data_IF_951232240868
#
_entry.id   IF_951232240868
#
_cell.length_a   1.000
_cell.length_b   1.000
_cell.length_c   1.000
_cell.angle_alpha   90.00
_cell.angle_beta   90.00
_cell.angle_gamma   90.00
#
_symmetry.space_group_name_H-M   'P 1'
#
loop_
_entity.id
_entity.type
_entity.pdbx_description
1 polymer ?
#
# COMPACT_ATOMS: atom_id res chain seq x y z
N UNK A 1 3.09 13.51 12.63
CA UNK A 1 2.05 12.39 11.67
C UNK A 1 3.32 11.17 12.29
N UNK A 2 2.50 10.15 12.58
CA UNK A 2 3.33 9.09 13.28
C UNK A 2 4.48 8.01 11.71
N UNK A 3 5.90 8.37 11.67
CA UNK A 3 6.46 8.31 10.87
C UNK A 3 6.34 6.30 10.23
N UNK A 4 5.92 5.97 11.22
CA UNK A 4 6.68 4.21 11.33
C UNK A 4 5.56 3.14 12.10
N UNK A 5 5.31 2.21 11.56
CA UNK A 5 4.45 1.54 12.65
C UNK A 5 5.67 0.06 12.53
N UNK A 6 6.20 -0.23 13.92
CA UNK A 6 6.91 -1.56 13.85
C UNK A 6 5.54 -2.62 15.02
N UNK A 7 5.94 -3.79 14.92
CA UNK A 7 4.84 -4.72 15.28
C UNK A 7 5.56 -5.74 15.68
N UNK A 8 6.59 -6.12 15.88
CA UNK A 8 7.33 -7.59 16.14
C UNK A 8 6.73 -8.80 17.02
N UNK A 9 6.93 -9.67 16.61
CA UNK A 9 6.58 -11.17 16.72
C UNK A 9 7.36 -11.43 17.82
N UNK A 10 6.38 -12.15 18.91
CA UNK A 10 6.79 -12.42 20.62
C UNK A 10 7.47 -13.35 20.28
N UNK A 11 7.75 -14.33 19.22
CA UNK A 11 8.21 -15.59 19.54
C UNK A 11 9.70 -15.86 18.42
N UNK A 12 10.23 -14.63 18.23
CA UNK A 12 11.27 -14.52 17.57
C UNK A 12 12.40 -15.15 18.23
N UNK A 13 12.33 -15.47 19.81
CA UNK A 13 13.45 -16.12 20.36
C UNK A 13 13.64 -17.64 20.08
N UNK A 14 12.68 -18.53 19.73
CA UNK A 14 12.44 -19.41 19.78
C UNK A 14 12.06 -20.06 18.48
N UNK A 15 11.50 -19.32 16.93
CA UNK A 15 11.48 -19.58 15.85
C UNK A 15 12.27 -20.24 14.92
N UNK A 16 11.72 -21.14 13.86
CA UNK A 16 12.85 -21.74 12.76
C UNK A 16 13.53 -20.58 11.99
N UNK A 17 12.43 -20.13 12.09
CA UNK A 17 12.75 -18.50 10.32
C UNK A 17 11.93 -17.29 11.22
N UNK A 18 12.88 -16.40 10.66
CA UNK A 18 12.23 -15.09 10.91
C UNK A 18 11.82 -14.25 9.28
N UNK A 19 10.69 -13.75 9.42
CA UNK A 19 9.93 -12.84 8.35
C UNK A 19 9.82 -11.31 8.41
N UNK A 20 9.92 -11.01 7.55
CA UNK A 20 9.22 -9.48 7.47
C UNK A 20 8.44 -9.60 6.92
N UNK A 21 6.93 -8.74 7.31
CA UNK A 21 5.89 -8.44 6.38
C UNK A 21 6.45 -6.50 6.54
N UNK A 22 6.57 -6.01 4.73
CA UNK A 22 6.78 -4.90 4.90
C UNK A 22 5.39 -4.80 4.11
N UNK A 23 4.97 -3.35 5.17
CA UNK A 23 3.78 -2.50 4.45
C UNK A 23 3.99 -1.38 3.60
N UNK A 24 3.33 -1.34 2.38
CA UNK A 24 3.69 -0.25 1.95
C UNK A 24 2.11 0.47 1.87
N UNK A 25 2.05 1.71 1.85
CA UNK A 25 0.90 2.67 1.95
C UNK A 25 -0.19 3.14 0.47
N UNK A 26 -1.04 3.02 0.68
CA UNK A 26 -1.48 3.34 -0.79
C UNK A 26 -1.75 5.14 -0.79
N UNK A 27 -2.26 5.99 -1.86
CA UNK A 27 -2.40 7.12 -1.67
C UNK A 27 -3.75 7.85 -1.29
N UNK A 28 -3.33 9.04 0.28
CA UNK A 28 -2.25 9.54 1.19
C UNK A 28 -1.45 8.32 1.26
N UNK A 29 -0.08 8.40 1.26
CA UNK A 29 0.42 7.79 1.93
C UNK A 29 1.41 8.13 3.27
N UNK A 30 0.27 7.86 4.02
CA UNK A 30 0.74 7.86 5.51
C UNK A 30 0.08 6.05 6.45
N UNK A 31 1.26 5.98 7.04
CA UNK A 31 0.98 4.85 7.60
C UNK A 31 0.09 4.90 8.97
N UNK A 32 -0.09 5.69 9.53
CA UNK A 32 -1.21 5.73 10.39
C UNK A 32 -2.39 5.58 10.24
N UNK A 33 -3.11 5.53 9.35
CA UNK A 33 -3.93 5.16 8.60
C UNK A 33 -4.61 3.91 8.31
N UNK A 34 -3.09 2.79 8.58
CA UNK A 34 -3.07 1.33 8.39
C UNK A 34 -3.18 0.78 10.29
N UNK A 35 -3.45 1.76 11.51
CA UNK A 35 -2.72 1.35 12.56
C UNK A 35 -3.88 0.06 13.19
N UNK A 36 -5.00 0.40 12.63
CA UNK A 36 -6.40 -0.57 13.18
C UNK A 36 -6.04 -1.73 12.45
N UNK A 37 -5.94 -1.69 11.02
CA UNK A 37 -5.81 -3.24 10.29
C UNK A 37 -4.47 -3.97 10.73
N UNK A 38 -2.68 -3.09 11.19
CA UNK A 38 -1.67 -3.70 11.56
C UNK A 38 -2.01 -4.02 12.46
N UNK A 39 -2.31 -3.39 13.56
CA UNK A 39 -3.20 -4.08 15.07
C UNK A 39 -3.57 -5.00 15.17
N UNK A 40 -4.83 -5.13 14.04
CA UNK A 40 -5.55 -6.63 14.06
C UNK A 40 -4.97 -8.04 13.52
N UNK A 41 -4.16 -7.52 12.65
CA UNK A 41 -3.55 -8.35 11.89
C UNK A 41 -2.29 -9.01 12.98
N UNK A 42 -1.74 -8.39 13.70
CA UNK A 42 -0.42 -8.88 14.32
C UNK A 42 -1.26 -9.50 15.54
N UNK A 43 -2.37 -9.32 16.20
CA UNK A 43 -2.97 -9.86 16.84
C UNK A 43 -3.52 -11.88 16.95
N UNK A 44 -4.11 -11.35 15.28
CA UNK A 44 -4.39 -12.37 14.60
C UNK A 44 -2.89 -13.57 14.38
N UNK A 45 -1.72 -12.71 13.85
CA UNK A 45 -1.01 -13.53 13.88
C UNK A 45 -0.03 -14.50 15.53
N UNK A 46 -0.05 -13.54 16.27
CA UNK A 46 0.40 -13.97 17.19
C UNK A 46 -0.38 -15.19 17.69
N UNK A 47 -1.49 -15.62 17.33
CA UNK A 47 -2.06 -17.11 17.54
C UNK A 47 -1.92 -18.13 16.53
N UNK A 48 -1.57 -17.62 15.58
CA UNK A 48 -0.90 -18.80 14.57
C UNK A 48 0.18 -18.76 13.76
N UNK A 49 1.52 -18.06 14.37
CA UNK A 49 2.76 -18.26 14.23
C UNK A 49 3.46 -19.33 15.10
N UNK A 50 4.16 -20.17 14.66
CA UNK A 50 4.27 -21.55 14.74
C UNK A 50 5.89 -21.24 14.86
N UNK A 51 6.27 -21.78 13.49
CA UNK A 51 7.72 -21.98 12.99
C UNK A 51 8.35 -20.78 12.45
N UNK A 52 7.60 -20.03 11.68
CA UNK A 52 8.17 -18.37 11.55
C UNK A 52 7.22 -17.57 12.40
N UNK A 53 8.96 -16.55 13.20
CA UNK A 53 8.03 -15.42 13.71
C UNK A 53 8.09 -14.12 12.32
N UNK A 54 6.77 -13.71 11.81
CA UNK A 54 6.42 -12.22 10.92
C UNK A 54 6.56 -11.22 11.88
N UNK A 55 7.66 -10.54 11.94
CA UNK A 55 7.31 -9.28 11.88
C UNK A 55 6.69 -8.17 11.41
N UNK A 56 6.18 -7.34 11.48
CA UNK A 56 5.59 -6.45 10.91
C UNK A 56 5.71 -4.50 10.73
N UNK A 57 6.56 -4.64 10.04
CA UNK A 57 6.76 -3.07 10.00
C UNK A 57 6.30 -2.23 8.55
N UNK A 58 6.33 -0.88 8.88
CA UNK A 58 5.75 0.11 7.41
C UNK A 58 6.14 1.59 8.25
N UNK A 59 6.04 2.27 6.52
CA UNK A 59 6.69 3.97 6.80
C UNK A 59 5.61 3.94 6.08
N UNK A 60 5.97 6.12 5.92
CA UNK A 60 4.99 6.98 5.34
C UNK A 60 6.00 6.64 4.25
N UNK A 61 4.73 6.79 2.86
CA UNK A 61 5.51 6.89 1.73
C UNK A 61 6.24 8.60 1.65
N UNK A 62 7.64 9.03 0.40
CA UNK A 62 7.77 9.62 0.77
C UNK A 62 7.32 11.20 0.33
N UNK A 63 7.76 12.10 1.51
CA UNK A 63 6.93 13.50 1.44
C UNK A 63 5.78 14.11 1.65
N UNK A 64 5.23 12.85 2.37
CA UNK A 64 3.98 12.77 2.84
C UNK A 64 3.73 13.49 4.40
N UNK A 65 4.97 13.68 4.91
CA UNK A 65 5.04 14.22 6.56
C UNK A 65 6.21 15.45 6.12
N UNK A 66 5.60 16.69 6.59
CA UNK A 66 6.35 17.59 6.46
C UNK A 66 8.07 17.52 7.02
N UNK A 67 7.68 16.47 8.24
CA UNK A 67 9.20 16.55 8.95
C UNK A 67 10.18 15.46 8.14
N UNK A 68 10.23 14.50 7.23
CA UNK A 68 10.61 14.00 6.24
C UNK A 68 10.92 14.51 5.00
N UNK A 69 11.09 15.85 4.70
CA UNK A 69 11.59 16.78 3.57
C UNK A 69 11.29 18.23 4.14
N UNK A 70 12.50 18.44 3.43
CA UNK A 70 12.80 20.12 3.00
C UNK A 70 11.15 21.15 2.13
N UNK A 71 10.64 22.29 2.64
CA UNK A 71 9.40 22.01 1.70
C UNK A 71 9.71 22.15 -0.11
N UNK A 72 8.80 21.51 -0.71
CA UNK A 72 8.67 21.57 -2.38
C UNK A 72 8.74 22.86 -2.23
N UNK A 73 9.19 22.91 -3.71
CA UNK A 73 10.07 24.82 -4.36
C UNK A 73 9.87 24.10 -5.69
N UNK A 74 10.47 24.74 -6.85
CA UNK A 74 10.72 24.81 -8.10
C UNK A 74 12.33 23.39 -8.31
N UNK A 75 12.86 23.69 -6.87
CA UNK A 75 13.96 22.71 -7.31
C UNK A 75 14.06 21.60 -6.31
N UNK A 76 13.08 21.51 -5.75
CA UNK A 76 12.63 20.79 -4.94
C UNK A 76 11.33 20.35 -4.90
N UNK A 77 10.84 19.37 -6.02
CA UNK A 77 9.29 18.55 -6.20
C UNK A 77 9.46 17.33 -5.53
N UNK A 78 7.72 17.74 -5.47
CA UNK A 78 7.24 16.22 -4.63
C UNK A 78 7.83 15.14 -5.47
N UNK A 79 7.46 14.34 -4.74
CA UNK A 79 8.66 12.73 -5.61
C UNK A 79 7.11 12.47 -6.58
N UNK A 80 7.77 12.11 -7.04
CA UNK A 80 6.50 10.97 -8.33
C UNK A 80 6.20 9.41 -8.04
N UNK A 81 5.83 8.72 -8.64
CA UNK A 81 5.91 7.45 -8.32
C UNK A 81 7.15 6.26 -8.60
N UNK A 82 7.84 6.67 -9.41
CA UNK A 82 9.19 6.50 -9.40
C UNK A 82 10.40 6.54 -8.02
N UNK A 83 10.56 8.00 -7.83
CA UNK A 83 10.74 8.07 -6.65
C UNK A 83 10.37 7.54 -5.50
N UNK A 84 9.03 7.15 -5.26
CA UNK A 84 8.33 6.24 -4.61
C UNK A 84 8.53 4.98 -4.22
N UNK A 85 8.81 4.25 -5.66
CA UNK A 85 10.07 3.12 -5.95
C UNK A 85 10.79 3.00 -5.17
N UNK A 86 11.93 3.77 -6.06
CA UNK A 86 13.32 4.13 -5.77
C UNK A 86 13.43 4.12 -4.00
N UNK A 87 12.64 4.82 -3.26
CA UNK A 87 13.22 5.22 -1.80
C UNK A 87 12.75 3.98 -1.09
N UNK A 88 11.34 3.61 -1.42
CA UNK A 88 10.67 2.49 -0.25
C UNK A 88 11.31 1.42 -0.77
N UNK A 89 12.05 0.71 -1.98
CA UNK A 89 13.39 0.04 -2.16
C UNK A 89 14.73 -0.03 -1.09
N UNK A 90 14.93 1.23 -1.03
CA UNK A 90 15.92 1.55 0.03
C UNK A 90 15.63 1.18 0.91
N UNK A 91 14.91 1.76 1.37
CA UNK A 91 13.98 1.26 3.11
C UNK A 91 13.96 -0.43 2.94
N UNK A 92 13.18 -0.64 2.10
CA UNK A 92 12.93 -2.70 2.25
C UNK A 92 14.32 -2.99 2.28
N UNK A 93 15.34 -2.84 1.42
CA UNK A 93 16.54 -3.50 1.47
C UNK A 93 17.20 -3.01 2.84
N UNK A 94 17.61 -1.76 3.45
CA UNK A 94 17.56 -2.01 4.97
C UNK A 94 16.54 -2.17 5.80
N UNK A 95 15.65 -2.22 6.13
CA UNK A 95 15.05 -3.10 7.09
C UNK A 95 14.80 -4.54 6.86
N UNK A 96 15.38 -5.47 5.78
CA UNK A 96 15.12 -6.57 5.52
C UNK A 96 16.89 -6.94 5.91
N UNK A 97 17.08 -6.66 6.43
CA UNK A 97 18.74 -7.46 6.86
C UNK A 97 18.43 -8.25 7.87
N UNK A 98 18.81 -9.16 7.71
CA UNK A 98 18.39 -10.04 9.05
C UNK A 98 16.89 -11.11 9.37
N UNK A 99 16.43 -10.99 7.88
CA UNK A 99 15.45 -11.66 7.97
C UNK A 99 15.88 -12.83 6.83
N UNK A 100 15.25 -14.20 7.53
CA UNK A 100 15.27 -15.30 5.92
C UNK A 100 14.49 -15.25 4.93
N UNK A 101 13.33 -13.98 5.29
CA UNK A 101 12.38 -13.62 3.81
C UNK A 101 11.54 -12.39 4.27
N UNK A 102 11.10 -11.66 3.10
CA UNK A 102 10.28 -10.79 3.38
C UNK A 102 9.17 -10.94 2.26
N UNK A 103 8.10 -10.11 3.24
CA UNK A 103 6.94 -10.33 2.10
C UNK A 103 6.21 -8.55 2.28
N UNK A 104 5.93 -8.01 0.59
CA UNK A 104 6.13 -6.81 0.65
C UNK A 104 4.17 -7.06 1.01
N UNK A 105 3.70 -6.28 1.40
CA UNK A 105 2.70 -5.59 1.67
C UNK A 105 1.97 -4.66 1.31
N UNK A 106 1.30 -3.97 -0.07
CA UNK A 106 0.78 -3.06 -1.04
C UNK A 106 -0.75 -3.05 -1.01
N UNK A 107 -0.96 -1.43 -0.20
CA UNK A 107 -2.16 -1.15 -0.26
C UNK A 107 -2.43 0.22 -1.80
N UNK A 108 -3.41 -0.47 -2.74
CA UNK A 108 -4.01 0.79 -3.67
C UNK A 108 -2.89 0.63 -4.73
N UNK A 109 -1.37 1.97 -4.85
CA UNK A 109 -0.88 2.49 -5.61
C UNK A 109 0.35 1.37 -4.64
N UNK A 110 0.59 1.34 -3.32
CA UNK A 110 1.11 0.82 -2.64
C UNK A 110 1.45 -0.79 -3.04
N UNK A 111 0.51 -1.30 -3.70
CA UNK A 111 0.58 -2.76 -4.11
C UNK A 111 1.46 -2.85 -5.89
N UNK A 112 1.39 -1.87 -6.63
CA UNK A 112 2.05 -1.54 -7.96
C UNK A 112 3.41 -1.34 -7.57
N UNK A 113 3.91 -0.38 -6.43
CA UNK A 113 5.28 -0.14 -5.47
C UNK A 113 5.70 -1.35 -5.31
N UNK A 114 5.32 -2.45 -4.73
CA UNK A 114 5.22 -3.64 -4.62
C UNK A 114 5.94 -4.64 -5.96
N UNK A 115 4.98 -4.29 -6.61
CA UNK A 115 5.41 -5.61 -7.86
C UNK A 115 6.57 -4.50 -8.54
N UNK A 116 6.46 -3.74 -8.51
CA UNK A 116 7.61 -2.92 -9.18
C UNK A 116 9.36 -3.07 -9.03
N UNK A 117 9.16 -3.27 -6.97
CA UNK A 117 10.28 -3.44 -6.07
C UNK A 117 10.58 -5.02 -6.87
N UNK A 118 9.85 -5.77 -6.57
CA UNK A 118 9.89 -6.99 -7.36
C UNK A 118 10.45 -7.24 -8.60
N UNK A 119 10.28 -6.86 -9.66
CA UNK A 119 10.71 -6.65 -10.87
C UNK A 119 11.74 -5.86 -10.92
N UNK A 120 12.23 -4.52 -10.38
CA UNK A 120 13.37 -4.20 -10.16
C UNK A 120 14.71 -5.32 -9.44
N UNK A 121 14.33 -5.82 -8.99
CA UNK A 121 14.79 -6.98 -7.64
C UNK A 121 15.48 -7.67 -8.37
N UNK A 122 14.54 -8.66 -9.06
CA UNK A 122 14.73 -9.89 -10.27
C UNK A 122 15.77 -9.14 -11.22
N UNK A 123 15.44 -8.01 -12.09
CA UNK A 123 16.60 -7.86 -12.74
C UNK A 123 17.91 -7.30 -12.47
N UNK A 124 18.19 -6.71 -11.03
CA UNK A 124 19.36 -6.38 -10.89
C UNK A 124 19.42 -6.68 -8.75
N UNK A 125 19.80 -8.10 -8.69
CA UNK A 125 19.94 -8.67 -7.87
C UNK A 125 21.07 -8.45 -6.95
N UNK A 126 21.86 -7.25 -7.57
CA UNK A 126 23.24 -7.16 -6.89
C UNK A 126 22.92 -5.70 -5.84
N UNK A 127 21.87 -5.15 -6.12
CA UNK A 127 21.33 -3.85 -5.40
C UNK A 127 21.04 -4.34 -3.91
N UNK A 128 20.67 -5.10 -3.82
CA UNK A 128 20.46 -5.57 -2.24
C UNK A 128 20.84 -7.55 -2.26
N UNK A 129 21.62 -7.87 -2.33
CA UNK A 129 21.87 -9.59 -2.53
C UNK A 129 21.48 -10.22 -1.01
N UNK A 130 21.22 -9.69 0.06
CA UNK A 130 20.75 -10.10 1.76
C UNK A 130 19.55 -10.03 1.39
N UNK A 131 18.62 -9.33 0.29
CA UNK A 131 16.92 -9.08 0.37
C UNK A 131 16.38 -10.06 -0.72
N UNK A 132 15.59 -11.26 0.97
CA UNK A 132 14.91 -12.22 -0.13
C UNK A 132 13.70 -11.78 0.00
N UNK A 133 13.26 -11.06 -1.49
CA UNK A 133 11.97 -10.61 -1.51
C UNK A 133 10.83 -12.18 -1.84
N UNK A 134 10.05 -12.93 -1.44
CA UNK A 134 9.57 -14.24 -1.75
C UNK A 134 7.73 -13.86 -2.04
N UNK A 135 6.97 -13.46 -1.69
CA UNK A 135 5.70 -12.90 -1.30
C UNK A 135 4.97 -11.62 -1.63
N UNK A 136 4.08 -11.34 -2.27
CA UNK A 136 3.04 -10.24 -2.62
C UNK A 136 1.73 -9.89 -2.21
N UNK A 137 2.14 -9.41 -1.01
CA UNK A 137 0.17 -9.52 -0.72
C UNK A 137 -0.40 -7.72 -1.02
N UNK A 138 -1.27 -7.86 -1.96
CA UNK A 138 -1.47 -7.26 -2.77
C UNK A 138 -3.33 -6.78 -2.60
N UNK A 139 -3.42 -5.81 -1.83
CA UNK A 139 -4.40 -5.44 -1.74
C UNK A 139 -5.06 -4.30 -1.81
N UNK A 140 -6.56 -4.23 -2.63
CA UNK A 140 -7.06 -3.27 -3.42
C UNK A 140 -6.09 -2.90 -4.50
N UNK A 141 -5.76 -3.64 -5.24
CA UNK A 141 -4.64 -3.39 -6.08
C UNK A 141 -4.62 -2.85 -7.55
N UNK A 142 -3.99 -1.34 -7.63
CA UNK A 142 -4.12 -0.65 -9.09
C UNK A 142 -3.16 -0.80 -9.82
N UNK A 143 -2.69 -2.08 -10.42
CA UNK A 143 -1.96 -2.74 -11.34
C UNK A 143 -1.85 -2.27 -12.74
N UNK A 144 -3.03 -1.90 -13.32
CA UNK A 144 -3.64 -1.55 -14.87
C UNK A 144 -4.31 -0.38 -14.60
N UNK A 145 -4.52 0.49 -15.86
CA UNK A 145 -5.16 1.25 -16.94
C UNK A 145 -6.16 2.40 -15.44
N UNK A 146 -5.27 2.89 -14.92
CA UNK A 146 -6.00 3.36 -13.62
C UNK A 146 -6.92 4.91 -13.85
N UNK A 147 -6.45 5.03 -15.14
CA UNK A 147 -7.11 6.11 -15.87
C UNK A 147 -8.81 6.05 -16.26
N UNK A 148 -8.75 4.82 -16.72
CA UNK A 148 -10.15 4.37 -16.88
C UNK A 148 -10.83 3.84 -15.76
N UNK A 149 -10.96 4.11 -14.57
CA UNK A 149 -11.08 3.85 -13.21
C UNK A 149 -12.29 5.24 -13.61
N UNK A 150 -13.50 5.21 -12.61
CA UNK A 150 -14.51 6.15 -12.21
C UNK A 150 -13.75 7.89 -11.95
N UNK A 151 -13.08 6.96 -11.05
CA UNK A 151 -12.05 8.05 -10.75
C UNK A 151 -10.84 8.92 -11.23
N UNK A 152 -10.30 7.70 -11.68
CA UNK A 152 -9.00 8.19 -12.92
C UNK A 152 -9.86 8.98 -13.76
N UNK A 153 -10.56 8.62 -14.37
CA UNK A 153 -11.32 9.48 -15.52
C UNK A 153 -12.32 10.83 -15.05
N UNK A 154 -12.41 11.22 -13.91
CA UNK A 154 -12.55 12.29 -13.24
C UNK A 154 -11.55 12.74 -13.24
N UNK A 155 -10.15 12.82 -12.43
CA UNK A 155 -9.47 12.80 -12.29
C UNK A 155 -8.36 14.16 -13.76
N UNK A 156 -8.25 12.51 -14.69
CA UNK A 156 -8.02 13.21 -15.81
C UNK A 156 -8.91 14.03 -16.57
N UNK A 157 -9.78 14.48 -16.16
CA UNK A 157 -10.61 15.35 -16.72
C UNK A 157 -10.35 16.19 -16.01
N UNK A 158 -10.32 16.89 -15.08
CA UNK A 158 -9.83 17.94 -13.56
C UNK A 158 -8.68 18.81 -14.19
N UNK A 159 -7.38 17.15 -14.51
CA UNK A 159 -6.39 17.72 -14.92
C UNK A 159 -6.13 18.58 -16.29
N UNK A 160 -7.13 18.17 -17.48
CA UNK A 160 -7.46 18.71 -18.68
C UNK A 160 -8.13 20.36 -18.49
N UNK A 161 -8.95 20.42 -17.65
CA UNK A 161 -9.46 21.84 -17.07
C UNK A 161 -8.55 22.75 -16.62
N UNK A 162 -7.72 22.33 -15.41
CA UNK A 162 -6.77 23.00 -14.20
C UNK A 162 -5.47 22.83 -14.52
N UNK A 163 -4.69 23.56 -15.63
CA UNK A 163 -3.28 23.45 -15.53
C UNK A 163 -2.75 23.68 -14.14
N UNK A 164 -1.66 22.79 -13.40
CA UNK A 164 -1.05 22.83 -12.38
C UNK A 164 -1.90 22.63 -10.85
N UNK A 165 -2.90 21.39 -11.37
CA UNK A 165 -4.06 20.59 -10.65
C UNK A 165 -3.31 20.52 -8.68
N UNK A 166 -2.18 20.17 -9.06
CA UNK A 166 -1.33 19.65 -7.68
C UNK A 166 -0.96 20.91 -7.10
N UNK A 167 -0.26 22.04 -7.32
CA UNK A 167 -0.74 23.59 -6.85
C UNK A 167 -1.84 24.22 -6.74
N UNK A 168 -2.92 23.90 -7.60
CA UNK A 168 -4.11 24.71 -7.28
C UNK A 168 -4.80 23.74 -6.37
N UNK A 169 -4.83 22.54 -6.40
CA UNK A 169 -5.48 21.82 -4.91
C UNK A 169 -4.98 22.42 -3.73
N UNK A 170 -3.40 21.91 -3.27
CA UNK A 170 -2.82 22.50 -2.11
C UNK A 170 -3.31 24.07 -1.88
N UNK A 171 -3.59 24.84 -2.49
CA UNK A 171 -3.69 26.33 -2.26
C UNK A 171 -5.50 26.56 -2.41
N UNK A 172 -6.27 25.87 -2.99
CA UNK A 172 -7.81 25.72 -2.51
C UNK A 172 -7.43 24.78 -0.98
N UNK A 173 -7.00 23.90 -0.91
CA UNK A 173 -6.67 23.06 0.79
C UNK A 173 -6.76 24.32 1.80
N UNK A 174 -5.25 24.82 1.63
CA UNK A 174 -5.10 25.92 2.57
C UNK A 174 -5.95 27.09 2.68
N UNK A 175 -6.67 27.66 1.79
CA UNK A 175 -7.76 28.65 1.33
C UNK A 175 -8.83 28.46 2.19
N UNK A 176 -9.55 26.81 2.15
CA UNK A 176 -10.86 26.48 2.74
C UNK A 176 -10.64 26.18 3.76
N UNK A 177 -9.74 25.35 4.43
CA UNK A 177 -9.91 24.78 5.51
C UNK A 177 -8.32 25.62 6.60
N UNK A 178 -8.02 26.58 6.01
CA UNK A 178 -6.80 27.46 7.18
C UNK A 178 -7.33 27.97 8.13
N UNK A 179 -8.52 28.69 8.01
CA UNK A 179 -9.23 28.91 8.99
C UNK A 179 -10.16 27.85 9.66
N UNK A 180 -9.93 26.94 10.13
CA UNK A 180 -10.82 25.72 10.68
C UNK A 180 -9.51 25.04 11.26
N UNK A 181 -9.68 24.57 12.56
CA UNK A 181 -8.67 23.87 13.14
C UNK A 181 -8.53 22.61 12.76
N UNK A 182 -7.67 21.99 13.38
CA UNK A 182 -7.63 20.54 12.96
C UNK A 182 -8.99 19.77 14.10
N UNK A 183 -9.20 20.09 14.77
CA UNK A 183 -10.79 19.37 15.79
C UNK A 183 -11.51 19.24 14.80
N UNK A 184 -11.85 20.99 14.05
CA UNK A 184 -12.93 21.01 13.45
C UNK A 184 -12.91 20.30 11.93
N UNK A 185 -11.55 19.87 11.59
CA UNK A 185 -11.63 19.51 9.61
C UNK A 185 -11.73 18.04 10.50
N UNK A 186 -11.28 17.23 11.59
CA UNK A 186 -12.07 15.52 12.26
C UNK A 186 -13.17 15.95 12.48
N UNK A 187 -13.78 16.69 12.86
CA UNK A 187 -15.19 16.20 13.32
C UNK A 187 -16.27 16.06 11.73
N UNK A 188 -15.77 17.22 10.56
CA UNK A 188 -16.67 17.44 9.41
C UNK A 188 -16.09 16.00 8.81
N UNK A 189 -14.81 15.55 8.44
CA UNK A 189 -14.17 14.53 7.84
C UNK A 189 -14.79 13.09 8.59
N UNK A 190 -15.39 12.72 10.05
CA UNK A 190 -15.90 11.88 10.23
C UNK A 190 -17.45 11.83 10.05
N UNK A 191 -17.82 12.93 10.12
CA UNK A 191 -19.23 12.93 10.17
C UNK A 191 -19.93 12.96 8.43
N UNK A 192 -19.37 13.37 7.73
CA UNK A 192 -19.21 13.44 5.67
C UNK A 192 -19.06 12.00 5.45
N UNK A 193 -17.54 11.61 6.16
CA UNK A 193 -17.40 10.53 5.18
C UNK A 193 -16.88 9.34 6.13
N UNK A 194 -17.77 9.03 7.16
CA UNK A 194 -17.90 7.94 8.35
C UNK A 194 -16.74 7.18 8.76
N UNK A 195 -15.69 8.03 9.08
CA UNK A 195 -14.10 7.26 9.14
C UNK A 195 -14.19 6.97 10.63
N UNK A 196 -13.32 6.21 11.11
CA UNK A 196 -13.03 6.06 12.27
C UNK A 196 -12.40 7.88 13.21
N UNK A 197 -12.87 8.07 14.27
CA UNK A 197 -11.96 9.26 14.74
C UNK A 197 -10.50 9.35 14.58
N UNK A 198 -9.62 7.82 14.60
CA UNK A 198 -8.61 7.97 14.29
C UNK A 198 -8.13 8.44 12.73
N UNK A 199 -8.80 7.72 11.75
CA UNK A 199 -8.71 7.88 10.31
C UNK A 199 -9.06 9.40 9.96
N UNK A 200 -10.35 9.75 10.60
CA UNK A 200 -10.40 10.92 10.10
C UNK A 200 -9.38 12.43 10.95
N UNK A 201 -8.64 11.97 11.97
CA UNK A 201 -8.08 12.60 12.06
C UNK A 201 -6.58 12.95 11.70
N UNK A 202 -5.91 11.83 10.98
CA UNK A 202 -5.00 11.63 10.39
C UNK A 202 -5.56 12.34 8.88
N UNK A 203 -6.67 12.21 8.57
CA UNK A 203 -6.91 13.12 7.20
C UNK A 203 -6.47 14.82 7.66
N UNK A 204 -7.52 14.79 9.07
CA UNK A 204 -7.49 16.72 8.74
C UNK A 204 -6.27 17.06 9.06
N UNK A 205 -4.84 16.29 9.67
CA UNK A 205 -4.18 16.77 9.83
C UNK A 205 -2.80 16.22 8.18
N UNK A 206 -3.08 15.90 7.80
CA UNK A 206 -3.04 15.48 6.14
C UNK A 206 -3.52 16.67 5.43
N UNK A 207 -4.73 17.25 5.35
CA UNK A 207 -5.06 18.16 4.35
C UNK A 207 -4.88 19.49 4.86
N UNK A 208 -4.69 19.92 6.15
CA UNK A 208 -3.65 20.78 7.01
C UNK A 208 -2.07 20.91 7.08
N UNK A 209 -1.90 19.95 6.68
CA UNK A 209 0.13 19.69 6.40
C UNK A 209 0.61 20.74 5.30
N UNK A 210 1.71 21.33 5.46
CA UNK A 210 2.21 21.91 4.49
C UNK A 210 2.30 21.31 3.12
N UNK A 211 2.64 20.39 2.85
CA UNK A 211 3.19 19.75 1.50
C UNK A 211 2.33 18.47 0.96
N UNK A 212 1.52 17.77 2.25
CA UNK A 212 0.85 16.88 2.46
C UNK A 212 0.17 16.27 0.92
N UNK A 213 -0.98 17.30 0.60
CA UNK A 213 -1.78 17.50 0.23
C UNK A 213 -1.25 17.51 -1.61
N UNK A 214 -0.09 18.58 -1.64
CA UNK A 214 0.60 18.73 -3.10
C UNK A 214 1.34 17.48 -3.21
N UNK A 215 1.81 16.43 -2.66
CA UNK A 215 2.36 15.40 -2.76
C UNK A 215 1.15 14.41 -3.18
N UNK A 216 0.05 14.08 -2.63
CA UNK A 216 -0.96 13.37 -2.94
C UNK A 216 -1.16 13.42 -4.59
N UNK A 217 -1.49 15.00 -4.27
CA UNK A 217 -2.20 14.88 -6.51
C UNK A 217 -0.79 14.60 -7.17
N UNK A 218 0.01 15.73 -6.44
CA UNK A 218 1.14 14.73 -7.73
C UNK A 218 1.65 13.34 -8.02
N UNK A 219 1.38 12.70 -7.01
CA UNK A 219 1.52 11.62 -6.84
C UNK A 219 -0.01 10.72 -7.70
N UNK A 220 -0.44 11.28 -7.60
CA UNK A 220 -2.05 10.41 -8.18
C UNK A 220 -1.82 11.17 -9.73
N UNK A 221 -1.49 12.37 -10.28
CA UNK A 221 -0.43 12.79 -11.25
C UNK A 221 0.16 11.35 -12.37
N UNK A 222 0.87 11.39 -11.12
CA UNK A 222 2.04 10.15 -11.92
C UNK A 222 1.45 8.71 -12.06
N UNK A 223 0.66 8.28 -11.28
CA UNK A 223 -0.11 6.94 -11.25
C UNK A 223 -0.89 7.10 -12.68
N UNK A 224 -1.36 7.88 -12.85
CA UNK A 224 -2.54 7.60 -13.82
C UNK A 224 -1.99 7.90 -15.25
N UNK A 225 -0.30 8.22 -15.38
CA UNK A 225 0.33 8.38 -16.58
C UNK A 225 1.06 7.27 -16.82
N UNK A 226 1.66 6.48 -15.26
CA UNK A 226 2.64 5.42 -15.68
C UNK A 226 1.67 3.98 -15.40
N UNK A 227 0.74 4.21 -14.63
CA UNK A 227 -0.19 3.11 -14.43
C UNK A 227 -1.48 2.80 -15.72
N UNK A 228 -0.63 2.62 -16.80
CA UNK A 228 -1.17 2.44 -18.21
C UNK A 228 -1.18 0.74 -18.87
N UNK A 229 -0.42 -0.08 -18.95
CA UNK A 229 -0.40 -1.45 -19.26
C UNK A 229 0.51 -2.41 -18.64
N UNK A 230 0.16 -3.64 -17.75
CA UNK A 230 1.04 -4.16 -17.79
C UNK A 230 2.48 -4.46 -18.08
N UNK A 231 3.49 -4.45 -17.84
CA UNK A 231 4.81 -4.22 -18.20
C UNK A 231 5.19 -5.58 -17.73
N UNK A 232 5.28 -6.37 -16.57
CA UNK A 232 5.56 -7.09 -16.11
C UNK A 232 5.83 -8.88 -17.04
N UNK A 233 6.67 -9.56 -16.72
CA UNK A 233 7.12 -10.60 -17.28
C UNK A 233 6.35 -11.73 -16.41
N UNK A 234 5.57 -12.79 -17.70
CA UNK A 234 5.37 -13.87 -16.87
C UNK A 234 5.98 -14.42 -15.25
N UNK A 235 7.38 -14.74 -16.27
CA UNK A 235 8.18 -15.35 -14.80
C UNK A 235 8.45 -14.25 -13.53
N UNK A 236 7.90 -12.95 -13.49
CA UNK A 236 7.48 -12.23 -12.33
C UNK A 236 6.38 -13.12 -11.80
N UNK A 237 5.43 -13.13 -12.04
CA UNK A 237 4.31 -14.02 -11.73
C UNK A 237 4.60 -15.31 -11.06
N UNK A 238 5.42 -16.31 -12.29
CA UNK A 238 5.66 -17.58 -11.22
C UNK A 238 6.31 -17.66 -9.90
N UNK A 239 5.60 -18.82 -9.77
CA UNK A 239 6.19 -19.39 -7.88
C UNK A 239 7.80 -19.27 -7.59
N UNK A 240 7.03 -18.26 -6.34
CA UNK A 240 8.74 -18.16 -5.94
C UNK A 240 9.54 -19.83 -5.95
N UNK A 241 10.57 -20.11 -6.57
CA UNK A 241 11.23 -21.23 -6.81
C UNK A 241 11.04 -22.36 -5.42
N UNK A 242 10.93 -23.30 -6.25
CA UNK A 242 10.81 -24.86 -5.45
C UNK A 242 10.12 -25.02 -4.02
N UNK A 243 9.12 -23.97 -3.67
CA UNK A 243 8.00 -23.99 -2.80
C UNK A 243 6.77 -24.70 -3.28
N UNK A 244 6.84 -25.42 -3.62
CA UNK A 244 5.60 -26.78 -3.68
C UNK A 244 4.38 -26.32 -4.22
N UNK A 245 4.29 -25.28 -5.28
CA UNK A 245 3.01 -24.37 -5.77
C UNK A 245 2.67 -23.53 -4.93
N UNK A 246 2.84 -22.78 -3.66
CA UNK A 246 2.61 -21.77 -2.91
C UNK A 246 3.05 -20.33 -4.10
N UNK A 247 1.70 -19.57 -4.38
CA UNK A 247 2.02 -18.46 -5.46
C UNK A 247 2.68 -17.41 -4.74
N UNK A 248 3.74 -16.92 -5.76
CA UNK A 248 4.56 -15.58 -5.20
C UNK A 248 3.58 -14.38 -4.99
N UNK A 249 1.88 -13.82 -5.68
CA UNK A 249 1.38 -13.30 -5.65
C UNK A 249 0.23 -13.58 -4.83
N UNK A 250 -0.84 -12.93 -3.68
CA UNK A 250 -1.92 -13.04 -3.16
C UNK A 250 -2.43 -11.77 -3.51
N UNK A 251 -3.79 -11.77 -4.24
CA UNK A 251 -4.05 -9.96 -4.79
C UNK A 251 -5.53 -10.07 -4.21
N UNK A 252 -6.33 -9.08 -2.97
CA UNK A 252 -7.70 -9.01 -2.78
C UNK A 252 -7.77 -7.34 -3.62
N UNK A 253 -9.13 -7.86 -4.08
CA UNK A 253 -9.60 -6.90 -4.74
C UNK A 253 -10.79 -7.04 -3.90
N UNK A 254 -11.66 -5.20 -3.75
CA UNK A 254 -12.69 -5.31 -3.72
C UNK A 254 -14.09 -5.91 -4.32
N UNK A 255 -14.99 -6.14 -4.72
CA UNK A 255 -16.38 -6.55 -5.13
C UNK A 255 -16.33 -5.14 -6.11
N UNK A 256 -17.07 -4.10 -5.34
CA UNK A 256 -16.97 -2.98 -6.31
C UNK A 256 -15.91 -2.16 -5.48
N UNK A 257 -15.64 -1.48 -6.90
CA UNK A 257 -14.42 -0.53 -6.19
C UNK A 257 -14.45 0.67 -7.83
N UNK A 258 -13.94 2.05 -7.31
CA UNK A 258 -14.04 2.72 -7.79
C UNK A 258 -13.13 3.75 -8.43
N UNK A 259 -11.78 3.11 -8.20
CA UNK A 259 -10.36 3.04 -8.38
C UNK A 259 -9.81 1.88 -9.21
N UNK A 260 -10.43 0.47 -9.00
CA UNK A 260 -10.29 -0.22 -10.51
C UNK A 260 -11.43 -0.37 -10.93
N UNK A 261 -11.28 -0.23 -12.36
CA UNK A 261 -12.44 -0.77 -13.11
C UNK A 261 -12.59 -2.50 -13.60
N UNK A 262 -13.97 -2.78 -12.96
CA UNK A 262 -13.87 -4.43 -13.40
C UNK A 262 -13.56 -5.08 -14.09
N UNK A 263 -13.02 -4.29 -15.45
CA UNK A 263 -12.82 -5.20 -16.57
C UNK A 263 -11.11 -5.68 -16.74
N UNK A 264 -10.77 -4.43 -15.83
CA UNK A 264 -9.38 -4.44 -15.58
C UNK A 264 -8.90 -5.76 -14.62
N UNK A 265 -9.88 -5.90 -13.49
CA UNK A 265 -9.90 -6.61 -12.38
C UNK A 265 -9.73 -8.41 -13.38
N UNK A 266 -10.83 -8.09 -14.14
CA UNK A 266 -11.05 -9.26 -14.91
C UNK A 266 -9.84 -9.68 -15.71
N UNK A 267 -9.08 -8.94 -16.25
CA UNK A 267 -8.71 -9.28 -17.31
C UNK A 267 -6.64 -9.61 -16.41
N UNK A 268 -6.68 -9.28 -15.40
CA UNK A 268 -5.60 -9.81 -14.17
C UNK A 268 -6.06 -10.88 -13.95
N UNK A 269 -7.39 -11.06 -13.54
CA UNK A 269 -7.76 -12.46 -13.39
C UNK A 269 -7.90 -13.64 -14.16
N UNK A 270 -8.20 -13.79 -15.41
CA UNK A 270 -7.67 -14.35 -16.66
C UNK A 270 -6.78 -14.30 -17.02
N UNK A 271 -5.57 -13.48 -17.12
CA UNK A 271 -4.09 -13.57 -17.33
C UNK A 271 -3.47 -14.43 -16.06
N UNK A 272 -3.63 -13.97 -14.74
CA UNK A 272 -3.08 -14.47 -13.38
C UNK A 272 -3.48 -15.17 -12.76
N UNK A 273 -4.98 -15.72 -12.87
CA UNK A 273 -5.33 -17.00 -11.91
C UNK A 273 -4.74 -18.11 -11.44
N UNK A 274 -4.27 -18.75 -12.44
CA UNK A 274 -3.22 -19.42 -12.46
C UNK A 274 -1.65 -19.45 -11.53
N UNK A 275 -1.42 -18.28 -11.73
CA UNK A 275 -0.14 -18.25 -11.24
C UNK A 275 0.05 -17.01 -9.38
N UNK A 276 -1.11 -16.57 -9.55
CA UNK A 276 -1.42 -15.73 -8.64
C UNK A 276 -2.46 -16.42 -7.57
N UNK A 277 -2.60 -16.18 -6.17
CA UNK A 277 -3.48 -16.28 -5.41
C UNK A 277 -4.86 -15.20 -5.61
N UNK A 278 -6.12 -15.26 -5.71
CA UNK A 278 -6.86 -13.86 -6.83
C UNK A 278 -8.23 -14.28 -5.72
N UNK A 279 -8.44 -13.10 -4.66
CA UNK A 279 -9.68 -13.39 -3.97
C UNK A 279 -10.76 -12.04 -4.37
N UNK A 280 -11.62 -11.96 -4.44
CA UNK A 280 -12.33 -11.19 -4.85
C UNK A 280 -13.18 -11.10 -3.22
N UNK A 281 -13.95 -9.65 -2.42
CA UNK A 281 -14.54 -9.33 -1.52
C UNK A 281 -16.14 -9.90 -1.99
N UNK A 282 -16.95 -10.80 -0.94
CA UNK A 282 -18.20 -11.01 -0.92
C UNK A 282 -19.25 -9.82 -0.64
N UNK A 283 -18.60 -9.19 0.61
CA UNK A 283 -19.04 -8.41 1.26
C UNK A 283 -19.14 -6.99 0.59
N UNK A 284 -19.00 -5.52 1.76
CA UNK A 284 -18.99 -4.53 0.88
C UNK A 284 -17.61 -3.81 1.64
N UNK A 285 -16.54 -3.68 1.51
CA UNK A 285 -15.19 -3.80 2.19
C UNK A 285 -14.75 -2.20 1.07
N UNK A 286 -14.92 -1.01 1.63
CA UNK A 286 -14.30 -0.06 0.96
C UNK A 286 -13.33 -0.42 0.16
N UNK A 287 -12.92 0.68 -1.00
CA UNK A 287 -11.22 0.18 -1.56
C UNK A 287 -10.31 1.06 0.08
N UNK A 288 -10.93 2.04 0.75
CA UNK A 288 -10.11 2.57 1.92
C UNK A 288 -10.62 1.84 2.80
N UNK A 289 -10.24 0.68 3.01
CA UNK A 289 -10.89 -0.12 4.17
C UNK A 289 -10.08 0.21 5.29
N UNK A 290 -9.37 0.71 5.33
CA UNK A 290 -8.37 1.13 6.54
C UNK A 290 -8.79 2.47 7.29
N UNK A 291 -10.13 3.08 6.54
CA UNK A 291 -10.75 4.15 7.02
C UNK A 291 -11.88 3.77 8.44
N UNK A 292 -11.93 2.26 8.11
CA UNK A 292 -13.19 1.55 9.20
C UNK A 292 -12.59 0.42 9.91
N UNK A 293 -12.96 0.64 11.13
CA UNK A 293 -12.65 -0.75 12.03
C UNK A 293 -13.31 -2.38 11.08
N UNK A 294 -14.41 -2.32 11.02
CA UNK A 294 -14.91 -3.55 10.27
C UNK A 294 -14.58 -4.23 9.24
N UNK A 295 -13.97 -2.85 8.40
CA UNK A 295 -13.11 -3.44 7.27
C UNK A 295 -11.54 -3.69 7.33
N UNK A 296 -11.07 -3.17 8.42
CA UNK A 296 -9.87 -3.43 8.75
C UNK A 296 -9.52 -4.71 9.06
N UNK A 297 -10.63 -4.89 10.38
CA UNK A 297 -10.79 -6.48 10.82
C UNK A 297 -10.42 -7.63 9.53
N UNK A 298 -11.18 -7.21 8.53
CA UNK A 298 -11.95 -8.48 7.80
C UNK A 298 -10.81 -8.71 6.69
N UNK A 299 -10.24 -7.36 6.03
CA UNK A 299 -8.71 -7.64 5.69
C UNK A 299 -7.54 -8.04 6.58
N UNK A 300 -7.51 -7.58 7.56
CA UNK A 300 -6.25 -8.55 8.62
C UNK A 300 -6.55 -10.20 8.62
N UNK A 301 -7.82 -10.65 8.63
CA UNK A 301 -8.39 -11.99 8.46
C UNK A 301 -7.90 -12.74 7.55
N UNK A 302 -8.33 -12.02 6.24
CA UNK A 302 -7.57 -12.10 4.96
C UNK A 302 -6.43 -12.90 4.54
N UNK A 303 -5.63 -11.90 5.32
CA UNK A 303 -3.77 -11.62 4.98
C UNK A 303 -3.84 -12.79 6.41
N UNK A 304 -3.80 -12.96 7.45
CA UNK A 304 -3.46 -14.22 8.23
C UNK A 304 -4.14 -15.52 7.59
N UNK A 305 -5.15 -15.46 6.72
CA UNK A 305 -5.09 -16.80 5.79
C UNK A 305 -4.29 -16.89 4.95
N UNK A 306 -4.15 -16.15 4.43
CA UNK A 306 -2.71 -16.53 3.45
C UNK A 306 -1.23 -16.64 3.79
N UNK A 307 -0.87 -15.73 5.39
CA UNK A 307 0.37 -16.61 6.19
C UNK A 307 -0.39 -17.62 6.46
N UNK A 308 -1.07 -18.18 6.85
CA UNK A 308 -1.29 -20.10 7.19
C UNK A 308 -1.20 -21.06 6.26
N UNK A 309 -1.57 -20.14 4.76
CA UNK A 309 -1.08 -21.23 3.60
C UNK A 309 -0.03 -21.25 3.36
N UNK A 310 0.83 -20.34 3.37
CA UNK A 310 2.36 -20.20 3.53
C UNK A 310 2.94 -21.05 4.23
N UNK A 311 2.32 -21.33 5.54
CA UNK A 311 3.18 -21.85 6.51
C UNK A 311 2.56 -23.38 6.46
N UNK A 312 1.14 -23.35 6.24
CA UNK A 312 0.88 -24.41 6.28
C UNK A 312 1.56 -25.70 5.26
N UNK A 313 1.95 -25.17 3.99
CA UNK A 313 2.68 -25.60 2.88
C UNK A 313 4.09 -25.93 3.22
N UNK A 314 4.45 -25.90 3.90
CA UNK A 314 5.94 -26.54 4.91
C UNK A 314 5.76 -27.57 5.43
N UNK A 315 4.46 -28.77 5.92
CA UNK A 315 4.98 -29.16 6.72
C UNK A 315 4.09 -30.68 5.58
N UNK A 316 3.54 -30.66 4.93
CA UNK A 316 3.79 -31.87 4.25
C UNK A 316 5.04 -32.44 3.06
#
# INVERSE_FOLDING_TARGET
MVPQIWLPSERSKGAKQKALIYYICGNPGLIEYYTDFLSNLRGLLDKVEKSTAYDIYGTNLLGFSDDDHEPFSSTNKPWDLDGQVEGMYDRIAEKGQGYDFVILMGHSVGSYIAVEIFHRHMNNPGRAQHLKLRHGFLLFPTLTHLARSSNGVQFVMLRRIIPFLDTVASLLARLLLGLLSVASVTWIVQRLLGFTPASADVTARWLKSRDGVLQAVHLGLTELEMICEEKWSDELWATAGDENGVPRFFLFYAKKDHWVHDTERERVMEKRGQMARIAVDQGDIPHAFCTREDASLEVARRVCEWVKEIDGHKNE
#
